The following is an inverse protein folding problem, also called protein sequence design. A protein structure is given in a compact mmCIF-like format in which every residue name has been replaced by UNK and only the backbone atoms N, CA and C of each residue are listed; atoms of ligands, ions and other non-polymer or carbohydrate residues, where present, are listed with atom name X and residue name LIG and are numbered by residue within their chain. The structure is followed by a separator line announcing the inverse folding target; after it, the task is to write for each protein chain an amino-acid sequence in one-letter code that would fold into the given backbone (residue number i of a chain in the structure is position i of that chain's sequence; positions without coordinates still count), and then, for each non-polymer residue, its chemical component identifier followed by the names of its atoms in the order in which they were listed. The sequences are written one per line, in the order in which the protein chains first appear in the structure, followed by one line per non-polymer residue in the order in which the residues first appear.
data_IF_269239479455
#
_entry.id   IF_269239479455
#
_cell.length_a   1.000
_cell.length_b   1.000
_cell.length_c   1.000
_cell.angle_alpha   90.00
_cell.angle_beta   90.00
_cell.angle_gamma   90.00
#
_symmetry.space_group_name_H-M   'P 1'
#
loop_
_entity.id
_entity.type
_entity.pdbx_description
1 polymer ?
#
# COMPACT_ATOMS: atom_id res chain seq x y z
N UNK A 1 15.87 27.11 -24.66
CA UNK A 1 16.03 25.83 -24.64
C UNK A 1 16.97 25.53 -23.39
N UNK A 2 17.49 26.26 -22.50
CA UNK A 2 18.74 25.92 -21.47
C UNK A 2 17.96 26.20 -20.27
N UNK A 3 16.42 26.31 -20.26
CA UNK A 3 15.74 26.42 -19.13
C UNK A 3 14.81 24.94 -18.23
N UNK A 4 15.27 24.01 -19.64
CA UNK A 4 14.61 22.81 -19.18
C UNK A 4 16.03 21.58 -18.96
N UNK A 5 17.04 22.16 -18.62
CA UNK A 5 18.11 21.06 -18.18
C UNK A 5 17.91 20.20 -17.21
N UNK A 6 16.81 20.95 -15.95
CA UNK A 6 16.50 20.27 -15.08
C UNK A 6 15.78 18.81 -15.23
N UNK A 7 14.86 18.88 -16.49
CA UNK A 7 14.67 17.73 -16.77
C UNK A 7 15.39 16.66 -17.02
N UNK A 8 16.53 17.07 -18.00
CA UNK A 8 17.02 16.34 -18.48
C UNK A 8 18.18 15.62 -17.33
N UNK A 9 18.67 16.51 -16.28
CA UNK A 9 18.99 16.04 -15.13
C UNK A 9 18.05 15.00 -14.08
N UNK A 10 16.96 15.11 -14.28
CA UNK A 10 15.82 14.02 -13.80
C UNK A 10 16.28 12.27 -14.39
N UNK A 11 16.11 13.05 -15.56
CA UNK A 11 15.66 11.74 -16.53
C UNK A 11 17.49 11.00 -16.08
N UNK A 12 18.70 11.34 -16.49
CA UNK A 12 20.07 10.90 -16.04
C UNK A 12 19.99 10.47 -14.45
N UNK A 13 19.46 11.38 -13.62
CA UNK A 13 20.10 10.73 -12.74
C UNK A 13 18.97 9.40 -11.97
N UNK A 14 17.90 9.51 -12.72
CA UNK A 14 17.05 8.15 -12.73
C UNK A 14 17.34 7.01 -13.28
N UNK A 15 18.09 6.91 -14.88
CA UNK A 15 18.91 6.14 -15.41
C UNK A 15 19.62 5.58 -14.81
N UNK A 16 20.98 6.32 -13.84
CA UNK A 16 21.92 5.74 -13.16
C UNK A 16 20.89 5.36 -11.67
N UNK A 17 19.60 5.16 -11.30
CA UNK A 17 19.14 4.69 -10.17
C UNK A 17 19.55 5.40 -9.13
N UNK A 18 20.43 6.30 -9.28
CA UNK A 18 20.71 7.71 -7.74
C UNK A 18 19.48 7.97 -7.30
N UNK A 19 19.71 8.62 -6.06
CA UNK A 19 18.78 8.79 -5.15
C UNK A 19 17.58 9.87 -5.54
N UNK A 20 16.56 9.62 -5.54
CA UNK A 20 15.47 10.27 -6.65
C UNK A 20 15.44 11.41 -5.47
N UNK A 21 15.74 11.68 -4.49
CA UNK A 21 15.63 13.56 -3.43
C UNK A 21 16.28 13.64 -3.79
N UNK A 22 17.94 13.26 -4.29
CA UNK A 22 19.21 14.25 -3.97
C UNK A 22 19.04 14.66 -5.24
N UNK A 23 18.87 14.07 -6.97
CA UNK A 23 18.26 14.18 -7.70
C UNK A 23 17.41 14.92 -7.97
N UNK A 24 16.27 15.32 -7.65
CA UNK A 24 15.54 16.50 -7.90
C UNK A 24 15.81 17.93 -7.29
N UNK A 25 16.49 17.80 -6.07
CA UNK A 25 17.36 18.94 -5.11
C UNK A 25 18.16 19.82 -6.20
N UNK A 26 19.32 18.48 -6.61
CA UNK A 26 20.30 19.35 -7.64
C UNK A 26 19.66 19.73 -9.08
N UNK A 27 18.70 18.90 -9.31
CA UNK A 27 17.80 19.55 -10.87
C UNK A 27 17.43 21.33 -10.44
N UNK A 28 16.71 20.91 -9.19
CA UNK A 28 16.03 22.09 -8.86
C UNK A 28 17.44 23.40 -8.92
N UNK A 29 17.98 22.97 -8.23
CA UNK A 29 19.24 24.01 -7.66
C UNK A 29 20.19 24.58 -9.03
N UNK A 30 20.30 23.76 -10.39
CA UNK A 30 20.60 23.84 -11.46
C UNK A 30 19.76 24.70 -12.15
N UNK A 31 18.53 24.25 -11.97
CA UNK A 31 17.42 24.98 -12.54
C UNK A 31 17.33 26.64 -12.66
N UNK A 32 17.14 26.68 -11.46
CA UNK A 32 17.41 28.14 -10.48
C UNK A 32 18.18 28.75 -11.33
N UNK A 33 19.69 28.01 -11.20
CA UNK A 33 20.74 29.46 -11.92
C UNK A 33 20.96 29.52 -12.72
N UNK A 34 20.13 28.25 -13.91
CA UNK A 34 20.24 28.93 -15.17
C UNK A 34 19.27 29.60 -15.48
N UNK A 35 18.09 30.03 -14.75
CA UNK A 35 17.30 30.68 -15.12
C UNK A 35 17.41 32.18 -14.78
N UNK A 36 18.91 32.53 -14.17
CA UNK A 36 18.76 33.52 -13.78
C UNK A 36 19.11 34.19 -12.34
N UNK A 37 18.70 33.31 -11.37
CA UNK A 37 18.46 33.38 -10.19
C UNK A 37 19.90 33.15 -9.49
N UNK A 38 20.17 34.24 -8.10
CA UNK A 38 21.49 33.61 -7.61
C UNK A 38 21.31 32.79 -7.04
N UNK A 39 22.55 32.13 -6.66
CA UNK A 39 22.24 30.88 -5.24
C UNK A 39 21.58 31.08 -4.60
N UNK A 40 21.89 32.24 -3.52
CA UNK A 40 20.77 32.66 -2.40
C UNK A 40 19.72 33.39 -2.60
N UNK A 41 19.15 33.56 -4.04
CA UNK A 41 17.24 33.28 -4.33
C UNK A 41 17.01 32.29 -3.99
N UNK A 42 17.64 31.31 -4.87
CA UNK A 42 17.17 29.53 -5.28
C UNK A 42 17.03 29.00 -3.75
N UNK A 43 17.69 29.16 -3.12
CA UNK A 43 17.99 28.58 -1.34
C UNK A 43 16.81 29.42 -1.00
N UNK A 44 16.40 30.58 -0.61
CA UNK A 44 15.84 31.80 -0.75
C UNK A 44 14.31 31.09 -0.64
N UNK A 45 14.02 30.44 -1.99
CA UNK A 45 12.89 30.06 -2.74
C UNK A 45 12.21 28.43 -2.05
N UNK A 46 13.52 28.26 -1.83
CA UNK A 46 13.32 26.60 -0.69
C UNK A 46 12.64 26.98 0.69
N UNK A 47 13.43 27.82 0.97
CA UNK A 47 12.86 28.47 2.49
C UNK A 47 11.26 28.76 2.44
N UNK A 48 11.16 29.27 1.74
CA UNK A 48 9.47 30.29 1.36
C UNK A 48 8.83 29.42 1.57
N UNK A 49 9.14 27.88 -0.12
CA UNK A 49 8.29 27.32 -0.31
C UNK A 49 7.81 25.91 0.79
N UNK A 50 9.11 26.13 1.52
CA UNK A 50 9.31 25.02 2.82
C UNK A 50 7.84 25.48 3.65
N UNK A 51 7.76 26.57 4.12
CA UNK A 51 7.17 27.59 5.00
C UNK A 51 5.77 27.64 4.28
N UNK A 52 5.41 28.36 3.46
CA UNK A 52 4.60 28.48 2.94
C UNK A 52 3.84 26.54 2.63
N UNK A 53 4.30 25.35 2.36
CA UNK A 53 4.18 24.39 1.78
C UNK A 53 4.33 23.20 3.35
N UNK A 54 4.15 24.05 4.82
CA UNK A 54 4.49 23.70 5.70
C UNK A 54 3.64 22.43 6.05
N UNK A 55 1.85 22.82 5.78
CA UNK A 55 0.90 21.69 5.46
C UNK A 55 0.89 20.43 5.01
N UNK A 56 2.17 20.12 3.77
CA UNK A 56 2.80 19.02 3.74
C UNK A 56 3.78 18.18 4.38
N UNK A 57 4.40 18.73 5.09
CA UNK A 57 5.56 18.40 5.64
C UNK A 57 4.78 17.82 8.06
N UNK A 58 3.86 18.73 8.27
CA UNK A 58 3.41 18.70 9.22
C UNK A 58 2.22 17.25 9.96
N UNK A 59 1.44 17.12 8.74
CA UNK A 59 0.90 15.75 9.26
C UNK A 59 1.93 14.43 8.97
N UNK A 60 2.92 14.10 8.22
CA UNK A 60 4.22 13.20 8.49
C UNK A 60 4.98 13.00 9.96
N UNK A 61 5.18 13.99 10.28
CA UNK A 61 6.20 15.10 11.34
C UNK A 61 5.20 14.63 12.47
N UNK A 62 3.89 14.87 12.77
CA UNK A 62 3.02 14.08 13.99
C UNK A 62 1.82 13.32 13.74
N UNK A 63 1.92 12.54 12.57
CA UNK A 63 1.49 11.24 12.47
C UNK A 63 2.78 9.97 13.18
N UNK A 64 4.21 10.31 12.66
CA UNK A 64 5.01 9.57 12.36
C UNK A 64 5.00 8.89 14.29
N UNK A 65 5.18 10.09 15.34
CA UNK A 65 5.63 9.48 16.69
C UNK A 65 4.44 9.18 17.16
N UNK A 66 3.12 9.32 16.59
CA UNK A 66 1.86 8.47 17.12
C UNK A 66 1.34 7.39 16.66
N UNK A 67 2.05 7.08 15.43
CA UNK A 67 2.34 5.43 14.92
C UNK A 67 3.45 4.49 15.67
N UNK A 68 4.30 5.61 16.48
CA UNK A 68 5.19 4.94 16.91
C UNK A 68 4.92 4.29 18.02
N UNK A 69 4.24 5.64 18.49
CA UNK A 69 3.48 5.28 20.22
C UNK A 69 2.66 3.75 19.92
N UNK A 70 1.52 4.07 18.83
CA UNK A 70 0.78 3.16 18.88
C UNK A 70 1.65 0.95 18.64
N UNK A 71 2.39 1.50 17.63
CA UNK A 71 3.41 0.06 17.43
C UNK A 71 4.37 -0.11 18.76
N UNK A 72 4.80 0.45 19.70
CA UNK A 72 5.53 0.57 20.80
C UNK A 72 4.20 -0.43 21.76
N UNK A 73 2.95 0.00 21.60
CA UNK A 73 2.09 -0.32 22.45
C UNK A 73 1.50 -1.66 21.96
N UNK A 74 2.23 -2.67 21.09
CA UNK A 74 1.99 -4.15 20.64
C UNK A 74 0.94 -4.04 19.72
N UNK A 75 0.72 -2.93 18.46
CA UNK A 75 -0.62 -2.56 17.75
C UNK A 75 -0.27 -4.16 16.71
N UNK A 76 0.96 -4.42 16.07
CA UNK A 76 0.82 -5.49 15.40
C UNK A 76 0.60 -6.48 15.75
N UNK A 77 1.12 -7.24 16.95
CA UNK A 77 0.93 -7.73 18.11
C UNK A 77 -1.01 -8.44 17.93
N UNK A 78 -1.31 -7.36 18.59
CA UNK A 78 -3.28 -7.17 18.63
C UNK A 78 -3.37 -7.89 17.28
N UNK A 79 -2.90 -6.68 15.95
CA UNK A 79 -3.66 -7.31 14.59
C UNK A 79 -3.13 -8.86 14.66
N UNK A 80 -2.11 -9.04 14.47
CA UNK A 80 -1.90 -10.54 14.37
C UNK A 80 -2.73 -11.45 15.28
N UNK A 81 -2.89 -11.66 16.69
CA UNK A 81 -3.75 -11.88 17.48
C UNK A 81 -5.09 -12.14 16.64
N UNK A 82 -5.79 -10.87 16.22
CA UNK A 82 -7.52 -10.95 15.84
C UNK A 82 -7.50 -11.40 14.61
N UNK A 83 -6.26 -11.74 13.74
CA UNK A 83 -6.06 -12.51 12.41
C UNK A 83 -5.95 -14.04 12.54
N UNK A 84 -5.14 -14.01 13.88
CA UNK A 84 -5.51 -15.59 14.43
C UNK A 84 -6.71 -16.08 14.85
N UNK A 85 -7.62 -15.21 15.77
CA UNK A 85 -8.62 -15.87 15.71
C UNK A 85 -9.77 -16.48 14.77
N UNK A 86 -9.33 -15.93 13.50
CA UNK A 86 -10.00 -16.63 12.49
C UNK A 86 -9.58 -18.27 11.99
N UNK A 87 -8.93 -19.14 13.50
CA UNK A 87 -8.70 -20.55 13.00
C UNK A 87 -10.01 -20.97 13.33
N UNK A 88 -10.06 -22.13 12.06
CA UNK A 88 -11.39 -22.67 11.51
C UNK A 88 -12.31 -21.70 10.40
N UNK A 89 -12.08 -20.57 10.06
CA UNK A 89 -12.33 -20.48 8.73
C UNK A 89 -11.90 -20.67 7.33
N UNK A 90 -12.84 -20.43 6.27
CA UNK A 90 -12.00 -20.93 5.35
C UNK A 90 -10.76 -19.90 4.46
N UNK A 91 -10.15 -20.56 3.74
CA UNK A 91 -9.28 -19.84 2.94
C UNK A 91 -9.82 -18.42 2.55
N UNK A 92 -10.44 -18.15 1.37
CA UNK A 92 -10.76 -16.82 1.79
C UNK A 92 -11.42 -16.10 2.57
N UNK A 93 -12.01 -16.45 3.70
CA UNK A 93 -12.33 -15.62 5.05
C UNK A 93 -11.03 -15.25 5.95
N UNK A 94 -9.86 -16.06 5.94
CA UNK A 94 -8.55 -16.11 6.77
C UNK A 94 -8.03 -14.74 5.44
N UNK A 95 -8.39 -14.29 4.05
CA UNK A 95 -8.22 -13.90 3.03
C UNK A 95 -8.79 -12.35 3.45
N UNK A 96 -9.69 -12.67 3.53
CA UNK A 96 -10.71 -11.56 3.66
C UNK A 96 -10.47 -10.83 5.38
N UNK A 97 -10.63 -11.41 6.52
CA UNK A 97 -10.38 -10.71 7.53
C UNK A 97 -8.95 -10.14 7.40
N UNK A 98 -7.66 -10.66 6.95
CA UNK A 98 -6.68 -9.68 6.76
C UNK A 98 -6.62 -8.70 5.47
N UNK A 99 -7.65 -8.60 4.32
CA UNK A 99 -7.58 -7.46 3.42
C UNK A 99 -8.06 -6.51 4.33
N UNK A 100 -9.89 -6.64 5.18
CA UNK A 100 -10.15 -5.97 5.79
C UNK A 100 -9.11 -5.11 7.15
N UNK A 101 -8.20 -5.84 8.00
CA UNK A 101 -7.60 -5.45 8.78
C UNK A 101 -6.76 -4.36 8.23
N UNK A 102 -6.07 -5.08 6.69
CA UNK A 102 -4.77 -4.05 6.23
C UNK A 102 -5.48 -3.09 5.55
N UNK A 103 -6.58 -3.15 4.97
CA UNK A 103 -7.18 -1.60 4.42
C UNK A 103 -7.17 -1.00 5.32
N UNK A 104 -7.84 -1.08 6.20
CA UNK A 104 -8.47 -0.21 7.41
C UNK A 104 -7.57 0.57 7.91
N UNK A 105 -6.44 -0.57 8.50
CA UNK A 105 -4.69 0.36 9.37
C UNK A 105 -4.27 1.47 7.81
N UNK A 106 -4.14 0.73 6.92
CA UNK A 106 -3.64 1.91 6.03
C UNK A 106 -4.56 2.94 5.73
N UNK A 107 -5.79 2.64 5.69
CA UNK A 107 -6.48 4.26 5.82
C UNK A 107 -6.56 5.12 6.40
N UNK A 108 -6.05 4.86 8.02
CA UNK A 108 -5.53 5.60 9.48
C UNK A 108 -4.20 5.88 9.07
N UNK A 109 -3.23 5.34 8.05
CA UNK A 109 -1.91 6.21 8.06
C UNK A 109 -0.95 4.73 8.73
N UNK A 110 -1.61 3.60 9.43
CA UNK A 110 -0.93 2.50 10.35
C UNK A 110 -0.29 1.56 9.27
N UNK A 111 1.47 1.55 9.18
CA UNK A 111 2.00 0.03 8.82
C UNK A 111 1.81 -1.12 9.12
N UNK A 112 0.99 -1.39 9.64
CA UNK A 112 0.33 -3.02 10.22
C UNK A 112 0.37 -4.10 9.06
N UNK A 113 1.63 -4.56 8.64
CA UNK A 113 1.58 -5.87 7.91
C UNK A 113 2.42 -5.81 7.03
N UNK A 114 2.53 -6.17 6.06
CA UNK A 114 3.59 -6.20 4.85
C UNK A 114 4.11 -7.92 4.37
N UNK A 115 4.41 -8.14 3.15
CA UNK A 115 4.87 -9.62 2.86
C UNK A 115 6.17 -10.22 3.37
N UNK A 116 6.73 -9.52 3.62
CA UNK A 116 7.83 -10.17 4.93
C UNK A 116 7.26 -10.44 6.10
N UNK A 117 6.76 -9.34 7.01
CA UNK A 117 6.58 -9.58 8.08
C UNK A 117 4.92 -10.19 8.65
N UNK A 118 4.33 -10.44 7.38
CA UNK A 118 2.64 -10.83 7.92
C UNK A 118 2.44 -11.77 6.98
N UNK A 119 2.44 -11.34 5.58
CA UNK A 119 1.74 -12.27 4.73
C UNK A 119 2.32 -13.62 4.49
N UNK A 120 3.67 -13.65 4.68
CA UNK A 120 4.88 -14.74 4.55
C UNK A 120 4.87 -16.05 6.05
N UNK A 121 5.06 -15.23 7.47
CA UNK A 121 5.03 -16.05 8.19
C UNK A 121 3.68 -16.25 8.61
N UNK A 122 2.80 -15.87 8.75
CA UNK A 122 0.97 -15.99 9.41
C UNK A 122 0.02 -16.10 8.12
N UNK A 123 0.00 -14.97 7.36
CA UNK A 123 -1.40 -15.08 6.54
C UNK A 123 -1.26 -16.31 5.44
N UNK A 124 -0.65 -16.47 4.57
CA UNK A 124 -0.20 -17.57 3.68
C UNK A 124 -0.17 -18.48 4.56
N UNK A 125 0.44 -19.36 5.93
CA UNK A 125 0.32 -20.79 6.40
C UNK A 125 -0.94 -20.66 6.98
N UNK A 126 -1.53 -19.79 7.26
CA UNK A 126 -2.84 -19.98 7.93
C UNK A 126 -4.32 -20.23 6.50
N UNK A 127 -4.26 -19.47 5.69
CA UNK A 127 -4.46 -19.91 4.58
C UNK A 127 -4.42 -20.93 4.03
N UNK A 128 -3.59 -21.51 3.73
CA UNK A 128 -3.26 -22.82 3.73
C UNK A 128 -3.73 -23.67 4.45
N UNK A 129 -3.56 -23.79 5.66
CA UNK A 129 -3.67 -24.26 6.64
C UNK A 129 -5.18 -24.29 7.24
N UNK A 130 -5.80 -23.59 6.73
CA UNK A 130 -7.51 -23.70 6.48
C UNK A 130 -8.05 -24.16 5.60
N UNK A 131 -7.56 -24.45 4.45
CA UNK A 131 -7.47 -25.64 3.74
C UNK A 131 -7.07 -26.93 3.48
N UNK A 132 -6.27 -27.47 4.04
CA UNK A 132 -5.64 -28.41 4.53
C UNK A 132 -6.22 -29.09 5.80
N UNK A 133 -7.02 -28.45 6.18
CA UNK A 133 -7.80 -28.99 7.60
C UNK A 133 -9.46 -28.92 6.88
N UNK A 134 -9.60 -28.81 5.80
CA UNK A 134 -11.16 -28.56 5.35
C UNK A 134 -10.85 -29.87 4.40
N UNK A 135 -9.92 -30.07 3.28
CA UNK A 135 -9.87 -30.80 2.21
C UNK A 135 -8.34 -32.05 2.18
N UNK A 136 -7.85 -32.00 3.17
CA UNK A 136 -6.59 -32.70 3.70
C UNK A 136 -5.52 -32.07 2.72
N UNK A 137 -4.35 -32.99 2.19
CA UNK A 137 -3.28 -32.62 1.41
C UNK A 137 -3.32 -31.82 -0.07
N UNK A 138 -3.29 -31.02 -0.11
CA UNK A 138 -3.50 -29.70 -1.07
C UNK A 138 -2.15 -30.46 -1.78
N UNK A 139 -2.95 -30.11 -3.38
CA UNK A 139 -1.88 -29.97 -4.19
C UNK A 139 -0.80 -28.89 -4.21
N UNK A 140 0.38 -28.91 -4.88
CA UNK A 140 1.35 -27.66 -5.01
C UNK A 140 1.38 -26.42 -5.57
N UNK A 141 0.44 -27.06 -7.00
CA UNK A 141 -0.43 -25.66 -7.47
C UNK A 141 -1.14 -25.04 -7.09
N UNK A 142 -2.00 -25.56 -5.80
CA UNK A 142 -3.15 -24.89 -4.85
C UNK A 142 -2.70 -24.08 -4.06
N UNK A 143 -1.34 -24.79 -3.35
CA UNK A 143 -0.76 -24.15 -2.55
C UNK A 143 -0.17 -22.82 -2.95
N UNK A 144 0.38 -22.77 -4.30
CA UNK A 144 1.21 -22.11 -5.15
C UNK A 144 0.01 -20.44 -5.15
N UNK A 145 -0.67 -21.19 -5.51
CA UNK A 145 -2.17 -20.21 -5.66
C UNK A 145 -3.02 -20.16 -4.03
N UNK A 146 -2.48 -20.21 -3.35
CA UNK A 146 -3.24 -19.70 -2.23
C UNK A 146 -2.04 -18.85 -2.01
N UNK A 147 -0.70 -19.03 -1.71
CA UNK A 147 0.12 -17.97 -1.54
C UNK A 147 0.37 -16.54 -2.39
N UNK A 148 -0.23 -17.03 -3.42
CA UNK A 148 -0.25 -15.69 -4.44
C UNK A 148 -1.56 -14.58 -4.36
N UNK A 149 -2.73 -15.43 -3.96
CA UNK A 149 -3.74 -14.59 -3.30
C UNK A 149 -3.73 -14.01 -2.15
N UNK A 150 -3.08 -14.48 -1.16
CA UNK A 150 -2.23 -13.84 0.36
C UNK A 150 -1.72 -12.89 -0.24
N UNK A 151 -0.43 -12.80 -1.51
CA UNK A 151 -0.09 -11.72 -1.37
C UNK A 151 -0.32 -10.45 -2.19
N UNK A 152 -1.37 -11.17 -3.19
CA UNK A 152 -2.54 -10.10 -3.66
C UNK A 152 -3.49 -9.55 -2.82
N UNK A 153 -3.40 -10.31 -1.75
CA UNK A 153 -4.78 -9.75 -0.73
C UNK A 153 -3.68 -8.26 -0.09
N UNK A 154 -2.55 -8.17 0.11
CA UNK A 154 -1.40 -7.44 0.53
C UNK A 154 -1.54 -6.41 0.07
N UNK A 155 -0.97 -6.36 -1.35
CA UNK A 155 -0.90 -5.00 -2.27
C UNK A 155 -2.20 -4.48 -2.28
N UNK A 156 -3.36 -5.08 -2.37
CA UNK A 156 -4.48 -4.73 -2.81
C UNK A 156 -5.42 -3.53 -1.79
N UNK A 157 -5.37 -4.68 -0.56
CA UNK A 157 -5.29 -3.51 0.58
C UNK A 157 -4.92 -2.07 1.18
N UNK A 158 -3.40 -2.65 1.13
CA UNK A 158 -2.52 -1.68 0.90
C UNK A 158 -3.10 -0.76 0.02
N UNK A 159 -2.70 -0.47 -0.76
CA UNK A 159 -3.23 0.58 -2.12
C UNK A 159 -3.95 1.39 -1.77
N UNK A 160 -5.36 0.76 -2.01
CA UNK A 160 -6.63 1.52 -1.80
C UNK A 160 -6.80 1.90 -0.24
N UNK A 161 -6.05 1.36 0.92
CA UNK A 161 -6.22 1.96 2.19
C UNK A 161 -5.61 3.27 2.10
N UNK A 162 -3.98 2.76 1.83
CA UNK A 162 -3.28 4.35 1.75
C UNK A 162 -3.96 5.38 1.02
N UNK A 163 -4.77 5.18 -0.01
CA UNK A 163 -5.24 6.47 -0.90
C UNK A 163 -6.21 7.13 0.25
N UNK A 164 -6.80 6.68 0.99
CA UNK A 164 -7.67 7.34 2.23
C UNK A 164 -6.85 8.19 3.30
N UNK A 165 -5.87 8.17 3.01
CA UNK A 165 -4.71 9.01 4.40
C UNK A 165 -3.76 10.17 3.40
N UNK A 166 -3.89 11.33 4.31
CA UNK A 166 -3.92 12.18 4.06
C UNK A 166 -2.59 12.26 3.88
N UNK A 167 -1.44 12.26 4.57
CA UNK A 167 0.22 12.02 4.88
C UNK A 167 0.76 11.35 3.70
N UNK A 168 -0.23 10.89 2.19
CA UNK A 168 0.63 10.13 1.37
C UNK A 168 1.03 11.25 0.31
N UNK A 169 2.17 10.68 -0.23
CA UNK A 169 2.88 11.70 -1.12
C UNK A 169 1.82 11.72 -2.34
N UNK A 170 1.12 10.93 -3.12
CA UNK A 170 0.42 11.22 -3.76
C UNK A 170 -0.61 12.41 -3.82
N UNK A 171 -1.63 12.46 -2.50
CA UNK A 171 -2.48 13.50 -2.12
C UNK A 171 -1.93 14.82 -2.07
N UNK A 172 -0.57 14.64 -1.48
CA UNK A 172 0.14 16.07 -1.38
C UNK A 172 0.95 16.65 -2.37
N UNK A 173 1.26 15.46 -3.69
CA UNK A 173 1.67 16.31 -4.70
C UNK A 173 0.46 16.50 -5.83
N UNK A 174 -0.79 15.76 -6.03
CA UNK A 174 -2.12 16.38 -6.69
C UNK A 174 -2.31 17.65 -5.61
N UNK A 175 -2.23 18.10 -4.09
CA UNK A 175 -2.64 19.42 -3.73
C UNK A 175 -1.30 20.61 -4.32
N UNK A 176 -0.13 20.31 -4.13
CA UNK A 176 0.68 20.85 -4.75
C UNK A 176 0.40 21.43 -6.45
N UNK A 177 -0.01 20.45 -6.93
CA UNK A 177 -0.29 21.08 -8.27
C UNK A 177 -1.68 21.61 -8.22
N UNK A 178 -2.81 21.57 -8.23
CA UNK A 178 -3.85 22.31 -7.79
C UNK A 178 -3.72 23.45 -7.35
N UNK A 179 -3.01 23.80 -6.23
CA UNK A 179 -2.38 25.11 -5.76
C UNK A 179 -1.32 25.75 -7.36
N UNK A 180 -0.75 25.07 -7.72
CA UNK A 180 -0.27 25.79 -8.64
C UNK A 180 -1.09 26.46 -9.57
N UNK A 181 -1.88 26.04 -9.92
CA UNK A 181 -2.96 26.61 -10.95
C UNK A 181 -4.20 27.66 -9.97
N UNK A 182 -4.31 27.54 -9.12
CA UNK A 182 -5.28 28.36 -8.22
C UNK A 182 -6.29 28.01 -8.04
N UNK A 183 -6.46 26.48 -8.39
CA UNK A 183 -7.57 25.77 -7.90
C UNK A 183 -7.35 25.17 -5.95
N UNK A 184 -7.81 26.10 -5.60
CA UNK A 184 -7.62 25.58 -3.81
C UNK A 184 -8.91 24.94 -3.45
N UNK A 185 -7.96 22.89 -3.51
CA UNK A 185 -8.90 21.41 -3.22
C UNK A 185 -8.16 21.66 -1.45
N UNK A 186 -9.04 21.21 -0.52
CA UNK A 186 -9.02 20.63 0.68
C UNK A 186 -7.85 19.27 0.40
N UNK A 187 -6.92 19.27 1.11
CA UNK A 187 -6.35 17.79 1.49
C UNK A 187 -7.21 16.39 1.86
N UNK A 188 -8.45 16.75 2.71
CA UNK A 188 -9.37 16.17 3.53
C UNK A 188 -10.46 15.41 2.26
N UNK A 189 -10.57 16.77 1.92
CA UNK A 189 -11.65 16.55 0.30
C UNK A 189 -11.08 15.31 -0.30
N UNK A 190 -9.85 15.38 -0.92
CA UNK A 190 -8.99 14.59 -1.47
C UNK A 190 -8.97 13.34 -1.14
N UNK A 191 -8.81 13.45 0.20
CA UNK A 191 -8.45 11.37 0.90
C UNK A 191 -10.03 11.24 1.37
N UNK A 192 -11.19 11.83 1.25
CA UNK A 192 -12.11 11.58 1.53
C UNK A 192 -13.03 10.20 -0.14
N UNK A 193 -12.64 11.53 -1.46
CA UNK A 193 -12.71 10.62 -2.05
C UNK A 193 -11.83 9.26 -2.64
N UNK A 194 -11.17 8.93 -1.74
CA UNK A 194 -10.37 7.38 -1.53
C UNK A 194 -11.49 6.60 -1.21
N UNK A 195 -12.46 7.04 -0.76
CA UNK A 195 -13.55 5.97 0.21
C UNK A 195 -14.49 5.16 -0.68
N UNK A 196 -14.93 5.59 -1.34
CA UNK A 196 -15.64 4.87 -2.71
C UNK A 196 -14.34 3.82 -3.17
N UNK A 197 -13.49 4.00 -3.35
CA UNK A 197 -12.37 2.96 -4.18
C UNK A 197 -12.00 2.43 -3.29
N UNK A 198 -11.95 2.31 -1.73
CA UNK A 198 -11.43 1.26 -1.15
C UNK A 198 -12.81 0.96 -0.92
N UNK A 199 -14.03 1.11 -0.52
CA UNK A 199 -15.71 0.16 -0.76
C UNK A 199 -15.36 -0.61 -2.25
N UNK A 200 -15.25 0.42 -2.89
CA UNK A 200 -15.27 -0.89 -4.55
C UNK A 200 -14.03 -2.31 -4.36
N UNK A 201 -12.99 -1.71 -3.70
CA UNK A 201 -11.99 -2.82 -3.14
C UNK A 201 -12.64 -4.25 -2.75
N UNK A 202 -13.18 -3.71 -1.46
CA UNK A 202 -13.02 -4.59 -0.45
C UNK A 202 -14.51 -5.39 -1.08
N UNK A 203 -15.69 -4.53 -1.84
CA UNK A 203 -16.45 -5.33 -2.35
C UNK A 203 -15.61 -6.00 -3.45
N UNK A 204 -15.09 -6.26 -4.14
CA UNK A 204 -14.95 -6.77 -5.52
C UNK A 204 -13.77 -8.17 -4.97
N UNK A 205 -12.97 -7.70 -3.40
CA UNK A 205 -11.92 -8.64 -2.75
C UNK A 205 -13.05 -9.73 -1.97
N UNK A 206 -14.05 -9.32 -1.51
CA UNK A 206 -14.76 -10.89 -0.73
C UNK A 206 -15.58 -11.09 -2.04
N UNK A 207 -15.62 -10.36 -2.78
CA UNK A 207 -16.40 -11.28 -4.13
C UNK A 207 -15.09 -12.55 -4.79
N UNK A 208 -14.08 -11.80 -4.78
CA UNK A 208 -12.78 -12.85 -5.71
C UNK A 208 -13.07 -13.79 -4.21
N UNK A 209 -12.54 -13.87 -2.87
CA UNK A 209 -12.40 -14.79 -1.53
C UNK A 209 -13.50 -15.69 -1.73
N UNK A 210 -14.43 -15.15 -1.93
CA UNK A 210 -15.46 -16.20 -2.11
C UNK A 210 -15.63 -17.00 -3.26
N UNK A 211 -15.14 -16.71 -4.43
CA UNK A 211 -14.95 -17.47 -5.96
C UNK A 211 -13.75 -18.21 -5.27
N UNK A 212 -12.40 -17.78 -4.73
CA UNK A 212 -11.80 -18.38 -4.48
C UNK A 212 -11.74 -19.67 -3.71
N UNK A 213 -12.62 -19.75 -2.80
CA UNK A 213 -12.95 -20.92 -1.81
C UNK A 213 -14.13 -21.87 -2.78
N UNK A 214 -14.57 -21.14 -3.66
CA UNK A 214 -15.11 -22.16 -4.58
C UNK A 214 -14.58 -23.05 -5.51
N UNK A 215 -13.65 -22.16 -6.26
CA UNK A 215 -12.30 -22.75 -6.76
C UNK A 215 -11.49 -24.10 -5.66
N UNK A 216 -11.19 -23.72 -5.01
CA UNK A 216 -10.55 -24.39 -4.02
C UNK A 216 -11.77 -26.02 -3.97
N UNK A 217 -12.82 -25.74 -3.43
CA UNK A 217 -13.64 -27.09 -3.29
C UNK A 217 -13.51 -27.82 -4.36
N UNK A 218 -13.80 -26.90 -5.89
CA UNK A 218 -14.31 -27.43 -6.92
C UNK A 218 -12.92 -28.56 -7.78
N UNK A 219 -11.76 -27.81 -7.42
CA UNK A 219 -10.66 -28.47 -7.61
C UNK A 219 -10.06 -29.60 -6.41
N UNK A 220 -10.44 -29.46 -5.61
CA UNK A 220 -10.35 -30.93 -4.24
C UNK A 220 -11.25 -32.02 -4.63
N UNK A 221 -13.12 -31.73 -5.35
CA UNK A 221 -13.77 -32.87 -5.62
C UNK A 221 -13.47 -33.47 -6.69
N UNK A 222 -12.50 -32.66 -7.71
CA UNK A 222 -12.63 -33.10 -8.92
C UNK A 222 -11.16 -34.25 -8.55
N UNK A 223 -10.42 -33.37 -7.96
CA UNK A 223 -9.12 -35.00 -7.68
C UNK A 223 -9.62 -35.98 -6.87
N UNK A 224 -10.32 -35.66 -5.71
CA UNK A 224 -11.31 -36.87 -5.28
C UNK A 224 -12.09 -38.01 -6.22
N UNK A 225 -12.43 -37.57 -7.43
CA UNK A 225 -13.41 -38.34 -8.04
C UNK A 225 -12.46 -38.89 -9.18
N UNK A 226 -10.89 -38.10 -9.77
CA UNK A 226 -9.80 -38.99 -10.55
C UNK A 226 -9.27 -40.00 -9.75
N UNK A 227 -8.86 -39.68 -8.30
CA UNK A 227 -8.35 -40.67 -7.36
C UNK A 227 -9.07 -41.68 -6.95
N UNK A 228 -10.61 -41.82 -7.14
CA UNK A 228 -11.48 -42.95 -7.05
C UNK A 228 -11.87 -43.93 -8.37
N UNK A 229 -11.46 -43.50 -9.34
CA UNK A 229 -11.59 -43.43 -10.73
C UNK A 229 -10.41 -44.51 -11.20
N UNK A 230 -9.24 -44.26 -10.28
CA UNK A 230 -8.18 -44.49 -10.86
C UNK A 230 -7.60 -45.87 -9.72
N UNK A 231 -8.74 -46.59 -9.13
CA UNK A 231 -8.59 -47.47 -8.17
C UNK A 231 -9.68 -48.51 -8.60
#
# INVERSE_FOLDING_TARGET
MVKLIGILLVAVGFLFRLNTLLVVMVAGIVTGMVSGLSFYDVISMFGKFFIENRYMSMPIILTLPVIGILERYGLKERAEALITKSKGATTGRVLMSYFTIRESSAALGLNIGGHAQTVRPLVAPMAEGAAQGKYGKLPEKLREKIKANAAAAENTAWFFGEDIFIATGAILLMKGFFDSVGMHVGVWDMALWGIPTAISALIVSWIRFRRFDKYIEKTMTSKEKEEKEAI
#
